data_IF_670708739648
#
_entry.id   IF_670708739648
#
_cell.length_a   1.000
_cell.length_b   1.000
_cell.length_c   1.000
_cell.angle_alpha   90.00
_cell.angle_beta   90.00
_cell.angle_gamma   90.00
#
_symmetry.space_group_name_H-M   'P 1'
#
loop_
_entity.id
_entity.type
_entity.pdbx_description
1 polymer ?
#
# COMPACT_ATOMS: atom_id res chain seq x y z
N UNK A 1 -17.89 -16.94 17.31
CA UNK A 1 -17.75 -16.46 15.79
C UNK A 1 -17.83 -14.77 15.49
N UNK A 2 -17.67 -14.17 15.65
CA UNK A 2 -17.50 -12.76 15.37
C UNK A 2 -18.07 -12.41 13.81
N UNK A 3 -18.94 -11.99 13.62
CA UNK A 3 -19.57 -11.09 12.04
C UNK A 3 -19.06 -9.89 12.23
N UNK A 4 -17.74 -9.46 11.68
CA UNK A 4 -17.33 -8.27 12.02
C UNK A 4 -18.55 -7.73 10.31
N UNK A 5 -19.59 -7.25 10.44
CA UNK A 5 -20.43 -6.11 9.77
C UNK A 5 -19.54 -5.39 8.95
N UNK A 6 -18.60 -5.63 7.54
CA UNK A 6 -18.34 -4.44 7.03
C UNK A 6 -19.40 -3.79 6.90
N UNK A 7 -18.96 -2.07 6.69
CA UNK A 7 -19.75 -1.09 6.37
C UNK A 7 -19.70 -1.59 4.83
N UNK A 8 -21.07 -0.92 4.38
CA UNK A 8 -22.06 -1.08 3.07
C UNK A 8 -20.21 -0.35 1.99
N UNK A 9 -19.87 -1.12 1.37
CA UNK A 9 -18.96 -0.46 0.61
C UNK A 9 -19.54 0.46 -0.38
N UNK A 10 -19.11 1.62 -0.58
CA UNK A 10 -19.91 2.65 -1.65
C UNK A 10 -18.75 2.49 -3.12
N UNK A 11 -19.71 2.44 -3.91
CA UNK A 11 -18.91 2.78 -5.45
C UNK A 11 -18.65 4.40 -5.88
N UNK A 12 -17.29 4.33 -5.83
CA UNK A 12 -16.45 5.58 -5.87
C UNK A 12 -16.29 5.41 -7.72
N UNK A 13 -16.51 4.41 -8.30
CA UNK A 13 -16.42 3.97 -9.98
C UNK A 13 -16.81 4.67 -10.71
N UNK A 14 -16.72 6.25 -10.53
CA UNK A 14 -17.40 7.20 -11.36
C UNK A 14 -16.15 8.67 -11.56
N UNK A 15 -15.28 8.36 -11.06
CA UNK A 15 -14.29 9.52 -10.51
C UNK A 15 -14.09 10.05 -12.10
N UNK A 16 -14.06 10.05 -12.97
CA UNK A 16 -14.29 11.39 -14.01
C UNK A 16 -15.23 12.26 -13.91
N UNK A 17 -16.30 11.62 -14.14
CA UNK A 17 -17.81 12.67 -13.95
C UNK A 17 -17.35 13.54 -12.62
N UNK A 18 -17.50 12.80 -11.78
CA UNK A 18 -16.99 13.74 -10.16
C UNK A 18 -15.62 14.80 -10.22
N UNK A 19 -14.39 14.26 -11.25
CA UNK A 19 -13.63 15.34 -11.04
C UNK A 19 -13.70 16.48 -12.17
N UNK A 20 -14.52 16.65 -13.11
CA UNK A 20 -15.35 17.33 -13.97
C UNK A 20 -16.37 19.08 -13.09
N UNK A 21 -17.06 18.04 -12.54
CA UNK A 21 -17.76 18.68 -11.59
C UNK A 21 -16.83 19.31 -10.57
N UNK A 22 -15.81 18.97 -9.78
CA UNK A 22 -14.97 19.56 -8.58
C UNK A 22 -14.55 20.65 -9.04
N UNK A 23 -13.97 20.94 -10.45
CA UNK A 23 -13.88 21.74 -11.22
C UNK A 23 -14.28 22.99 -11.65
N UNK A 24 -15.85 22.91 -11.18
CA UNK A 24 -16.79 23.85 -11.80
C UNK A 24 -17.31 24.47 -10.75
N UNK A 25 -16.57 25.34 -10.46
CA UNK A 25 -16.61 26.94 -9.56
C UNK A 25 -18.34 27.47 -9.78
N UNK A 26 -19.56 27.43 -10.08
CA UNK A 26 -20.61 27.49 -10.71
C UNK A 26 -21.47 26.95 -10.06
N UNK A 27 -22.78 28.24 -9.27
CA UNK A 27 -23.27 28.01 -7.93
C UNK A 27 -24.30 26.73 -8.78
N UNK A 28 -24.76 27.15 -10.10
CA UNK A 28 -25.71 26.14 -11.47
C UNK A 28 -25.56 24.80 -10.95
N UNK A 29 -24.41 24.25 -10.42
CA UNK A 29 -23.82 22.89 -10.03
C UNK A 29 -24.76 22.04 -8.68
N UNK A 30 -25.24 22.23 -7.87
CA UNK A 30 -26.14 22.05 -6.92
C UNK A 30 -27.32 21.44 -8.14
N UNK A 31 -27.69 22.24 -9.12
CA UNK A 31 -28.85 21.41 -10.18
C UNK A 31 -28.35 20.33 -10.78
N UNK A 32 -26.66 20.23 -11.37
CA UNK A 32 -26.05 19.47 -12.23
C UNK A 32 -26.08 17.57 -11.73
N UNK A 33 -25.37 17.64 -10.53
CA UNK A 33 -25.70 16.19 -10.10
C UNK A 33 -26.52 16.01 -10.01
N UNK A 34 -27.74 16.44 -9.17
CA UNK A 34 -29.37 16.44 -9.65
C UNK A 34 -29.58 15.89 -10.41
N UNK A 35 -29.84 16.60 -11.51
CA UNK A 35 -30.43 15.96 -13.02
C UNK A 35 -29.53 15.10 -13.52
N UNK A 36 -28.27 15.12 -13.22
CA UNK A 36 -27.43 13.81 -14.39
C UNK A 36 -27.50 12.45 -14.00
N UNK A 37 -27.38 12.18 -12.26
CA UNK A 37 -26.60 10.96 -11.67
C UNK A 37 -27.72 10.91 -10.54
N UNK A 38 -28.31 11.25 -9.99
CA UNK A 38 -29.21 11.20 -8.90
C UNK A 38 -28.76 11.14 -7.50
N UNK A 39 -29.38 10.65 -6.06
CA UNK A 39 -28.80 10.50 -4.79
C UNK A 39 -27.53 9.83 -4.95
N UNK A 40 -26.98 8.84 -5.33
CA UNK A 40 -26.02 8.32 -5.55
C UNK A 40 -24.11 9.24 -5.79
N UNK A 41 -25.11 10.16 -7.00
CA UNK A 41 -23.86 10.79 -7.56
C UNK A 41 -23.69 11.88 -6.47
N UNK A 42 -24.42 12.22 -5.76
CA UNK A 42 -24.26 13.66 -4.69
C UNK A 42 -23.44 12.86 -3.49
N UNK A 43 -23.60 11.75 -2.80
CA UNK A 43 -22.81 10.88 -1.60
C UNK A 43 -21.41 10.54 -2.53
N UNK A 44 -21.23 10.40 -3.87
CA UNK A 44 -19.88 10.17 -4.10
C UNK A 44 -18.73 11.63 -4.51
N UNK A 45 -19.76 12.32 -4.69
CA UNK A 45 -19.08 13.66 -4.24
C UNK A 45 -18.79 14.19 -2.94
N UNK A 46 -19.26 14.17 -2.33
CA UNK A 46 -18.79 14.57 -0.73
C UNK A 46 -17.95 13.32 -0.37
N UNK A 47 -17.65 12.41 -0.74
CA UNK A 47 -16.34 11.08 -0.73
C UNK A 47 -15.26 11.45 -1.22
N UNK A 48 -15.37 12.34 -2.41
CA UNK A 48 -14.35 12.64 -3.13
C UNK A 48 -13.64 14.15 -2.64
N UNK A 49 -14.80 15.16 -1.91
CA UNK A 49 -14.24 16.18 -1.14
C UNK A 49 -13.61 15.44 0.14
N UNK A 50 -13.87 14.78 0.73
CA UNK A 50 -13.82 14.11 2.17
C UNK A 50 -12.14 13.65 1.70
N UNK A 51 -12.31 13.01 0.61
CA UNK A 51 -10.46 12.07 0.23
C UNK A 51 -9.65 13.24 -0.08
N UNK A 52 -10.43 14.40 -0.67
CA UNK A 52 -9.19 15.62 -0.81
C UNK A 52 -8.71 16.21 0.55
N UNK A 53 -9.60 16.31 0.88
CA UNK A 53 -9.45 17.32 2.33
C UNK A 53 -8.23 16.47 3.32
N UNK A 54 -8.41 15.03 3.41
CA UNK A 54 -7.60 14.28 4.30
C UNK A 54 -6.73 14.06 3.37
N UNK A 55 -6.24 13.97 2.31
CA UNK A 55 -4.90 14.43 1.70
C UNK A 55 -4.02 15.54 1.67
N UNK A 56 -5.19 16.60 1.55
CA UNK A 56 -4.62 17.49 1.61
C UNK A 56 -3.95 17.57 3.40
N UNK A 57 -4.66 17.20 4.48
CA UNK A 57 -4.42 17.40 5.55
C UNK A 57 -3.07 16.39 6.15
N UNK A 58 -2.47 15.54 4.64
CA UNK A 58 -1.25 15.15 4.95
C UNK A 58 -1.44 13.61 5.69
N UNK A 59 -3.15 12.83 5.78
CA UNK A 59 -3.30 11.71 6.30
C UNK A 59 -2.76 10.85 5.20
N UNK A 60 -2.60 9.68 6.19
CA UNK A 60 -1.87 8.58 5.14
C UNK A 60 -2.75 7.70 4.31
N UNK A 61 -2.96 6.93 3.16
CA UNK A 61 -3.51 6.05 2.21
C UNK A 61 -4.51 4.99 3.61
N UNK A 62 -3.76 4.29 4.08
CA UNK A 62 -4.16 3.68 5.10
C UNK A 62 -5.54 4.16 5.94
N UNK A 63 -5.05 5.10 6.57
CA UNK A 63 -6.10 6.24 7.14
C UNK A 63 -7.10 6.78 6.79
N UNK A 64 -7.01 7.00 5.58
CA UNK A 64 -7.97 7.75 4.52
C UNK A 64 -8.56 6.32 4.15
N UNK A 65 -8.26 5.40 3.73
CA UNK A 65 -8.97 4.10 3.04
C UNK A 65 -10.04 3.54 4.50
N UNK A 66 -9.70 3.71 5.37
CA UNK A 66 -10.50 3.01 6.66
C UNK A 66 -11.13 4.21 7.21
N UNK A 67 -11.04 5.64 6.65
CA UNK A 67 -12.48 6.59 7.06
C UNK A 67 -13.52 6.64 5.93
N UNK A 68 -12.96 6.36 4.70
CA UNK A 68 -14.13 6.02 3.38
C UNK A 68 -14.47 4.79 3.22
N UNK A 69 -14.28 3.89 3.98
CA UNK A 69 -14.66 2.52 4.15
C UNK A 69 -14.00 1.75 2.71
N UNK A 70 -13.12 2.23 2.17
CA UNK A 70 -12.22 1.32 0.93
C UNK A 70 -10.95 1.26 1.14
N UNK A 71 -10.46 -0.37 0.54
CA UNK A 71 -9.25 -0.53 0.74
C UNK A 71 -8.02 0.50 1.09
N UNK A 72 -6.88 0.19 1.42
CA UNK A 72 -5.39 1.02 1.00
C UNK A 72 -4.85 1.37 -0.03
N UNK A 73 -5.20 0.32 -0.83
CA UNK A 73 -4.48 0.47 -2.68
C UNK A 73 -5.62 1.05 -3.21
N UNK A 74 -7.34 0.79 -2.77
CA UNK A 74 -8.14 1.73 -3.65
C UNK A 74 -8.10 3.35 -3.36
N UNK A 75 -8.02 3.58 -1.83
CA UNK A 75 -7.46 4.93 -1.75
C UNK A 75 -6.22 5.60 -2.44
N UNK A 76 -5.31 4.78 -2.31
CA UNK A 76 -4.30 5.36 -3.03
C UNK A 76 -4.37 5.87 -4.70
N UNK A 77 -4.96 4.73 -5.58
CA UNK A 77 -5.99 5.28 -6.57
C UNK A 77 -6.35 6.48 -6.90
N UNK A 78 -7.30 6.89 -5.89
CA UNK A 78 -8.25 7.81 -5.68
C UNK A 78 -7.45 8.55 -5.63
N UNK A 79 -6.41 9.09 -4.53
CA UNK A 79 -5.78 10.07 -4.70
C UNK A 79 -4.75 10.43 -5.86
N UNK A 80 -4.05 9.50 -6.07
CA UNK A 80 -3.01 9.52 -7.74
C UNK A 80 -4.20 10.22 -8.55
N UNK A 81 -5.43 9.61 -8.86
CA UNK A 81 -6.45 10.53 -9.97
C UNK A 81 -7.02 11.90 -9.55
N UNK A 82 -7.08 11.89 -8.15
CA UNK A 82 -7.27 13.51 -7.84
C UNK A 82 -6.01 14.45 -8.21
N UNK A 83 -5.16 13.66 -8.06
CA UNK A 83 -3.48 14.36 -8.22
C UNK A 83 -3.63 14.68 -9.97
N UNK A 84 -3.33 13.56 -10.89
CA UNK A 84 -3.64 13.75 -12.03
C UNK A 84 -4.94 14.09 -12.82
N UNK A 85 -6.12 14.91 -11.91
CA UNK A 85 -7.09 16.06 -12.45
C UNK A 85 -6.84 17.06 -11.91
N UNK A 86 -5.55 17.23 -11.09
CA UNK A 86 -4.89 18.94 -11.31
C UNK A 86 -6.06 18.92 -9.80
N UNK A 87 -6.65 18.25 -8.72
CA UNK A 87 -7.84 18.88 -7.62
C UNK A 87 -6.64 18.73 -6.67
N UNK A 88 -5.63 18.27 -6.38
CA UNK A 88 -4.29 18.07 -5.58
C UNK A 88 -3.30 18.09 -5.78
N UNK A 89 -2.84 19.37 -5.33
CA UNK A 89 -0.96 19.16 -5.40
C UNK A 89 -0.35 17.74 -5.10
N UNK A 90 0.59 17.19 -6.07
CA UNK A 90 1.33 16.16 -5.94
C UNK A 90 2.39 16.72 -4.46
N UNK A 91 2.30 16.10 -3.31
CA UNK A 91 2.93 16.34 -2.04
C UNK A 91 3.76 15.28 -2.12
N UNK A 92 4.02 14.31 -3.12
CA UNK A 92 4.81 13.08 -2.90
C UNK A 92 4.95 12.22 -1.68
N UNK A 93 3.53 12.11 -1.18
CA UNK A 93 2.87 10.89 -0.37
C UNK A 93 3.01 9.75 -1.02
N UNK A 94 4.01 9.44 -1.57
CA UNK A 94 4.18 7.83 -1.82
C UNK A 94 4.81 7.53 -0.58
N UNK A 95 3.32 6.30 -0.14
CA UNK A 95 2.94 5.41 0.21
C UNK A 95 4.63 5.22 1.19
N UNK A 96 4.36 6.17 2.47
CA UNK A 96 5.55 5.19 3.71
C UNK A 96 5.05 3.58 3.80
N UNK A 97 5.83 3.05 2.98
CA UNK A 97 5.92 1.90 2.29
C UNK A 97 6.57 1.73 4.11
N UNK A 98 6.06 1.10 5.06
CA UNK A 98 6.31 1.21 6.38
C UNK A 98 7.45 0.61 6.32
N UNK A 99 9.02 0.93 6.49
CA UNK A 99 10.03 0.25 6.22
C UNK A 99 10.06 -1.36 6.46
N UNK A 100 10.65 -1.84 5.60
CA UNK A 100 10.30 -3.27 5.51
C UNK A 100 10.40 -3.88 6.96
N UNK A 101 10.78 -3.75 8.00
CA UNK A 101 11.40 -4.51 8.94
C UNK A 101 12.28 -5.52 8.77
N UNK A 102 13.50 -5.22 8.11
CA UNK A 102 14.61 -5.83 6.95
C UNK A 102 14.44 -7.10 7.97
N UNK A 103 13.56 -8.46 7.59
CA UNK A 103 13.63 -9.63 7.82
C UNK A 103 15.74 -10.22 8.09
N UNK A 104 15.79 -10.64 9.13
CA UNK A 104 17.28 -10.97 9.90
C UNK A 104 17.11 -12.18 9.63
N UNK A 105 18.12 -12.65 9.35
CA UNK A 105 18.27 -14.46 8.96
C UNK A 105 20.18 -14.64 9.43
N UNK A 106 19.72 -15.71 9.73
CA UNK A 106 21.05 -16.52 10.41
C UNK A 106 21.33 -17.56 9.83
N UNK A 107 22.91 -17.66 9.12
CA UNK A 107 23.10 -18.77 8.44
C UNK A 107 23.92 -19.90 9.40
N UNK A 108 23.66 -21.10 9.48
CA UNK A 108 24.45 -22.07 9.81
C UNK A 108 25.02 -23.33 9.02
N UNK A 109 26.18 -23.32 9.10
CA UNK A 109 26.32 -24.77 8.63
C UNK A 109 25.80 -26.22 9.16
N UNK A 110 25.44 -26.74 8.34
CA UNK A 110 24.34 -28.05 8.71
C UNK A 110 25.10 -29.41 9.62
N UNK A 111 26.66 -28.96 9.18
CA UNK A 111 27.40 -30.59 9.91
C UNK A 111 28.02 -29.79 11.22
N UNK A 112 28.21 -28.50 11.64
CA UNK A 112 29.26 -28.30 12.81
C UNK A 112 27.93 -27.56 13.37
N UNK A 113 26.73 -27.12 13.11
CA UNK A 113 26.13 -25.57 13.66
C UNK A 113 26.56 -24.55 13.46
N UNK A 114 28.09 -24.28 13.10
CA UNK A 114 28.53 -22.85 13.46
C UNK A 114 27.73 -22.09 12.87
N UNK A 115 27.72 -20.97 13.52
CA UNK A 115 27.08 -19.80 12.65
C UNK A 115 28.04 -19.20 11.40
N UNK A 116 27.42 -19.02 10.07
CA UNK A 116 28.58 -18.57 9.25
C UNK A 116 28.05 -16.98 8.64
N UNK A 117 26.81 -16.46 9.10
CA UNK A 117 26.36 -15.33 8.88
C UNK A 117 25.27 -15.06 9.67
N UNK A 118 25.29 -13.79 10.01
CA UNK A 118 23.82 -13.47 10.59
C UNK A 118 23.80 -11.85 10.29
N UNK A 119 22.42 -11.38 9.97
CA UNK A 119 22.08 -9.80 9.34
C UNK A 119 21.13 -9.72 8.82
N UNK A 120 20.68 -8.93 8.23
CA UNK A 120 20.15 -8.66 6.81
C UNK A 120 20.19 -9.46 5.47
N UNK A 121 19.19 -9.70 4.89
CA UNK A 121 19.72 -10.10 3.51
C UNK A 121 21.26 -10.10 2.71
N UNK A 122 20.78 -8.50 2.91
CA UNK A 122 22.23 -8.54 1.96
C UNK A 122 23.33 -7.69 2.84
N UNK A 123 23.78 -8.51 4.22
CA UNK A 123 24.80 -8.51 5.77
C UNK A 123 25.28 -9.75 5.18
N UNK A 124 24.14 -10.71 5.09
CA UNK A 124 24.75 -12.35 5.21
C UNK A 124 24.99 -12.76 3.71
N UNK A 125 24.43 -11.76 2.67
CA UNK A 125 25.50 -12.18 0.78
C UNK A 125 26.47 -11.44 1.06
N UNK A 126 27.17 -10.72 1.69
CA UNK A 126 28.42 -9.99 1.59
C UNK A 126 29.50 -10.79 2.43
N UNK A 127 28.87 -11.40 3.83
CA UNK A 127 29.54 -12.23 4.53
C UNK A 127 29.80 -13.69 3.95
N UNK A 128 28.49 -14.26 3.14
CA UNK A 128 29.22 -15.56 2.44
C UNK A 128 29.79 -15.44 1.19
N UNK A 129 30.17 -13.59 0.95
CA UNK A 129 30.61 -13.69 -0.67
C UNK A 129 30.07 -14.02 -1.97
N UNK A 130 28.46 -14.25 -1.76
CA UNK A 130 27.58 -14.18 -3.02
C UNK A 130 27.50 -12.55 -4.00
N UNK A 131 27.93 -12.64 -5.02
CA UNK A 131 27.78 -12.18 -6.15
C UNK A 131 26.18 -11.30 -6.45
N UNK A 132 25.45 -11.06 -5.96
CA UNK A 132 24.22 -10.78 -5.67
C UNK A 132 23.13 -10.92 -4.95
N UNK A 133 21.72 -10.69 -4.90
CA UNK A 133 20.62 -11.04 -4.31
C UNK A 133 20.16 -12.39 -4.67
N UNK A 134 20.19 -12.75 -5.87
CA UNK A 134 19.52 -14.22 -6.49
C UNK A 134 19.92 -15.14 -5.62
N UNK A 135 21.78 -15.33 -5.35
CA UNK A 135 22.07 -16.74 -4.66
C UNK A 135 21.78 -16.73 -3.14
N UNK A 136 21.26 -15.31 -2.55
CA UNK A 136 20.86 -15.75 -1.02
C UNK A 136 19.93 -16.46 -0.82
N UNK A 137 18.71 -15.84 -2.13
CA UNK A 137 17.32 -16.86 -2.32
C UNK A 137 17.35 -18.02 -2.69
N UNK A 138 18.26 -18.52 -3.31
CA UNK A 138 18.30 -19.53 -3.58
C UNK A 138 19.08 -20.56 -2.50
N UNK A 139 19.99 -20.03 -1.75
CA UNK A 139 20.46 -20.43 -0.49
C UNK A 139 19.09 -20.73 0.59
N UNK A 140 18.31 -19.96 0.54
CA UNK A 140 17.02 -20.01 1.66
C UNK A 140 16.30 -21.08 0.81
N UNK A 141 15.52 -21.41 -0.54
CA UNK A 141 15.27 -22.32 -1.08
C UNK A 141 15.46 -23.42 -0.72
N UNK A 142 16.62 -23.84 -1.04
CA UNK A 142 17.35 -25.05 -1.05
C UNK A 142 17.02 -25.22 0.55
N UNK A 143 18.00 -24.41 1.84
CA UNK A 143 17.28 -24.97 2.97
C UNK A 143 16.62 -25.25 3.53
N UNK A 144 15.35 -24.45 2.75
CA UNK A 144 13.90 -24.48 3.25
C UNK A 144 13.66 -26.25 2.46
N UNK A 145 13.95 -26.72 1.46
CA UNK A 145 14.14 -28.50 1.34
C UNK A 145 14.73 -28.99 1.47
N UNK A 146 15.50 -28.61 2.90
CA UNK A 146 15.93 -29.80 3.80
C UNK A 146 17.88 -30.20 2.62
N UNK A 147 17.60 -29.41 1.47
CA UNK A 147 18.97 -29.55 0.61
C UNK A 147 20.16 -28.55 0.74
N UNK A 148 21.60 -28.98 1.00
CA UNK A 148 22.39 -28.41 0.69
C UNK A 148 22.89 -28.31 2.69
N UNK A 149 24.08 -28.15 2.94
CA UNK A 149 25.64 -28.04 3.66
C UNK A 149 24.79 -26.61 5.00
N UNK A 150 24.04 -25.84 4.56
CA UNK A 150 23.83 -24.79 5.21
C UNK A 150 22.27 -24.68 5.46
N UNK A 151 21.68 -24.19 6.81
CA UNK A 151 20.37 -23.71 7.76
C UNK A 151 20.50 -22.44 7.48
N UNK A 152 19.46 -21.77 7.01
CA UNK A 152 18.68 -20.78 6.85
C UNK A 152 17.54 -20.09 7.85
N UNK A 153 17.91 -19.66 9.08
CA UNK A 153 16.60 -19.66 9.99
C UNK A 153 16.24 -17.97 9.50
N UNK A 154 14.92 -17.25 9.65
CA UNK A 154 14.80 -16.21 9.66
C UNK A 154 14.48 -15.86 10.77
N UNK A 155 14.79 -14.70 11.19
CA UNK A 155 14.81 -14.36 12.83
C UNK A 155 13.66 -13.65 12.76
N UNK A 156 13.04 -13.50 13.30
CA UNK A 156 11.84 -12.05 13.87
C UNK A 156 12.23 -11.18 14.30
N UNK A 157 11.46 -9.55 13.60
CA UNK A 157 12.23 -8.70 14.24
C UNK A 157 11.90 -8.05 15.29
#
# INVERSE_FOLDING_TARGET
MGTVKGKPGYNLDAPELIGQCLRCDKPECDNCLERSAGADARRAFDRWEELIELYNAGVIYRDIGARLGVSKEKAGRLCALAVRMGLVRDRGYHVQRAPKRRARYRVRDRATGEILAEGTREECSRQLGFKGKKSFCALVTRSNQGIGARLVERMEP
#
